data_IF_981013857067
#
_entry.id   IF_981013857067
#
_cell.length_a   1.000
_cell.length_b   1.000
_cell.length_c   1.000
_cell.angle_alpha   90.00
_cell.angle_beta   90.00
_cell.angle_gamma   90.00
#
_symmetry.space_group_name_H-M   'P 1'
#
loop_
_entity.id
_entity.type
_entity.pdbx_description
1 polymer ?
#
# COMPACT_ATOMS: atom_id res chain seq x y z
N UNK A 2 17.23 -10.08 -13.10
CA UNK A 2 16.66 -11.14 -12.26
C UNK A 2 15.82 -10.54 -11.12
N UNK A 3 14.97 -11.36 -10.51
CA UNK A 3 14.17 -10.95 -9.35
C UNK A 3 15.01 -10.83 -8.07
N UNK A 4 16.07 -11.62 -8.01
CA UNK A 4 17.02 -11.52 -6.92
C UNK A 4 17.76 -10.18 -7.04
N UNK A 5 17.88 -9.67 -8.26
CA UNK A 5 18.43 -8.34 -8.44
C UNK A 5 17.52 -7.25 -7.86
N UNK A 6 16.23 -7.30 -8.17
CA UNK A 6 15.28 -6.36 -7.56
C UNK A 6 15.37 -6.44 -6.03
N UNK A 7 15.07 -7.62 -5.47
CA UNK A 7 15.15 -7.80 -4.03
C UNK A 7 16.42 -7.20 -3.46
N UNK A 8 17.57 -7.67 -3.93
CA UNK A 8 18.86 -7.17 -3.47
C UNK A 8 18.91 -5.66 -3.48
N UNK A 9 18.45 -5.07 -4.57
CA UNK A 9 18.40 -3.63 -4.61
C UNK A 9 17.53 -3.07 -3.46
N UNK A 10 16.29 -3.54 -3.31
CA UNK A 10 15.41 -2.98 -2.26
C UNK A 10 15.97 -3.12 -0.84
N UNK A 11 16.62 -4.25 -0.58
CA UNK A 11 17.34 -4.45 0.66
C UNK A 11 18.38 -3.35 0.82
N UNK A 12 19.39 -3.36 -0.05
CA UNK A 12 20.48 -2.40 0.07
C UNK A 12 19.91 -1.00 0.27
N UNK A 13 18.86 -0.68 -0.46
CA UNK A 13 18.20 0.61 -0.29
C UNK A 13 17.75 0.81 1.14
N UNK A 14 17.17 -0.23 1.73
CA UNK A 14 16.66 -0.07 3.06
C UNK A 14 17.77 0.02 4.10
N UNK A 15 18.68 -0.94 4.06
CA UNK A 15 19.82 -0.93 4.97
C UNK A 15 20.49 0.41 4.90
N UNK A 16 20.70 0.92 3.70
CA UNK A 16 21.22 2.26 3.55
C UNK A 16 20.37 3.27 4.32
N UNK A 17 19.06 3.26 4.13
CA UNK A 17 18.25 4.19 4.92
C UNK A 17 18.59 4.08 6.41
N UNK A 18 18.75 2.86 6.90
CA UNK A 18 19.09 2.63 8.31
C UNK A 18 20.40 3.32 8.67
N UNK A 19 21.38 3.16 7.82
CA UNK A 19 22.64 3.77 8.09
C UNK A 19 22.47 5.24 8.10
N UNK A 20 21.71 5.82 7.21
CA UNK A 20 21.59 7.25 7.29
C UNK A 20 21.03 7.54 8.64
N UNK A 21 20.14 6.74 9.13
CA UNK A 21 19.59 7.10 10.38
C UNK A 21 20.70 7.16 11.39
N UNK A 22 21.58 6.19 11.32
CA UNK A 22 22.77 6.14 12.19
C UNK A 22 23.50 7.46 12.16
N UNK A 23 24.04 7.77 10.99
CA UNK A 23 24.83 8.98 10.80
C UNK A 23 24.01 10.24 11.05
N UNK A 24 22.70 10.07 11.21
CA UNK A 24 21.83 11.15 11.63
C UNK A 24 22.07 11.44 13.11
N UNK A 25 22.35 10.37 13.85
CA UNK A 25 22.73 10.50 15.23
C UNK A 25 24.24 10.80 15.26
N UNK A 26 24.84 10.92 14.08
CA UNK A 26 26.20 11.40 13.97
C UNK A 26 27.14 10.40 14.64
N UNK A 27 26.63 9.19 14.84
CA UNK A 27 27.42 8.13 15.44
C UNK A 27 28.57 7.80 14.52
N UNK A 28 28.28 7.83 13.22
CA UNK A 28 29.21 7.36 12.22
C UNK A 28 30.54 8.07 12.34
N UNK A 29 31.62 7.32 12.16
CA UNK A 29 32.93 7.91 11.93
C UNK A 29 33.04 8.26 10.44
N UNK A 30 34.15 8.87 10.04
CA UNK A 30 34.29 9.36 8.67
C UNK A 30 34.23 8.30 7.56
N UNK A 31 35.11 7.26 7.61
CA UNK A 31 35.12 6.29 6.51
C UNK A 31 33.72 5.71 6.27
N UNK A 32 33.01 5.44 7.36
CA UNK A 32 31.59 5.12 7.29
C UNK A 32 30.92 6.13 6.38
N UNK A 33 30.86 7.38 6.83
CA UNK A 33 30.10 8.39 6.12
C UNK A 33 30.50 8.51 4.63
N UNK A 34 31.71 8.05 4.32
CA UNK A 34 32.15 7.92 2.93
C UNK A 34 31.47 6.74 2.23
N UNK A 35 31.34 5.63 2.95
CA UNK A 35 30.55 4.49 2.48
C UNK A 35 29.11 4.94 2.22
N UNK A 36 28.61 5.81 3.10
CA UNK A 36 27.27 6.34 2.95
C UNK A 36 27.14 7.13 1.65
N UNK A 37 27.94 8.18 1.47
CA UNK A 37 27.86 8.95 0.23
C UNK A 37 28.05 8.08 -1.04
N UNK A 38 29.16 7.33 -1.08
CA UNK A 38 29.49 6.51 -2.25
C UNK A 38 28.43 5.46 -2.58
N UNK A 39 27.81 4.91 -1.54
CA UNK A 39 26.76 3.91 -1.72
C UNK A 39 25.44 4.56 -2.11
N UNK A 40 25.27 5.82 -1.75
CA UNK A 40 24.10 6.55 -2.20
C UNK A 40 24.20 6.83 -3.69
N UNK A 41 25.40 7.16 -4.16
CA UNK A 41 25.60 7.35 -5.60
C UNK A 41 25.44 6.04 -6.38
N UNK A 42 26.18 5.01 -5.96
CA UNK A 42 26.02 3.69 -6.55
C UNK A 42 24.53 3.29 -6.58
N UNK A 43 23.78 3.71 -5.56
CA UNK A 43 22.36 3.36 -5.51
C UNK A 43 21.52 4.15 -6.53
N UNK A 44 21.74 5.45 -6.60
CA UNK A 44 21.03 6.25 -7.60
C UNK A 44 21.28 5.70 -9.00
N UNK A 45 22.53 5.36 -9.29
CA UNK A 45 22.87 4.79 -10.58
C UNK A 45 22.13 3.48 -10.80
N UNK A 46 22.29 2.58 -9.84
CA UNK A 46 21.66 1.26 -9.88
C UNK A 46 20.15 1.29 -10.15
N UNK A 47 19.45 2.20 -9.48
CA UNK A 47 18.00 2.26 -9.55
C UNK A 47 17.51 3.01 -10.75
N UNK A 48 18.29 4.01 -11.15
CA UNK A 48 18.14 4.57 -12.48
C UNK A 48 18.07 3.43 -13.50
N UNK A 49 19.12 2.61 -13.58
CA UNK A 49 19.26 1.60 -14.64
C UNK A 49 18.21 0.46 -14.75
N UNK A 50 17.82 -0.15 -13.63
CA UNK A 50 16.73 -1.13 -13.65
C UNK A 50 15.38 -0.45 -13.44
N UNK A 51 15.45 0.86 -13.26
CA UNK A 51 14.30 1.72 -13.46
C UNK A 51 13.25 1.52 -12.40
N UNK A 52 13.71 1.44 -11.16
CA UNK A 52 12.85 1.57 -9.99
C UNK A 52 13.27 2.82 -9.24
N UNK A 53 12.29 3.60 -8.81
CA UNK A 53 12.57 4.75 -7.98
C UNK A 53 12.90 4.23 -6.59
N UNK A 54 13.58 5.05 -5.81
CA UNK A 54 14.09 4.55 -4.55
C UNK A 54 13.02 4.47 -3.48
N UNK A 55 12.20 5.50 -3.33
CA UNK A 55 11.32 5.56 -2.17
C UNK A 55 10.65 4.20 -1.94
N UNK A 56 10.07 3.65 -3.00
CA UNK A 56 9.35 2.39 -2.86
C UNK A 56 10.31 1.21 -2.75
N UNK A 57 11.42 1.25 -3.48
CA UNK A 57 12.42 0.20 -3.31
C UNK A 57 12.77 0.06 -1.82
N UNK A 58 12.87 1.19 -1.14
CA UNK A 58 13.23 1.23 0.27
C UNK A 58 12.13 0.70 1.18
N UNK A 59 10.86 1.02 0.90
CA UNK A 59 9.80 0.36 1.67
C UNK A 59 9.78 -1.17 1.46
N UNK A 60 10.02 -1.60 0.22
CA UNK A 60 10.11 -3.02 -0.07
C UNK A 60 11.21 -3.62 0.82
N UNK A 61 12.42 -3.07 0.71
CA UNK A 61 13.55 -3.50 1.52
C UNK A 61 13.19 -3.54 2.99
N UNK A 62 12.41 -2.58 3.44
CA UNK A 62 12.01 -2.54 4.83
C UNK A 62 11.16 -3.75 5.19
N UNK A 63 10.30 -4.15 4.27
CA UNK A 63 9.49 -5.36 4.47
C UNK A 63 10.29 -6.68 4.43
N UNK A 64 11.24 -6.77 3.50
CA UNK A 64 12.09 -7.95 3.36
C UNK A 64 12.91 -8.15 4.62
N UNK A 65 13.56 -7.07 5.01
CA UNK A 65 14.40 -7.06 6.18
C UNK A 65 13.56 -7.33 7.42
N UNK A 66 12.43 -6.65 7.57
CA UNK A 66 11.56 -6.91 8.71
C UNK A 66 11.30 -8.40 8.80
N UNK A 67 11.13 -9.03 7.64
CA UNK A 67 10.93 -10.48 7.60
C UNK A 67 12.16 -11.23 8.12
N UNK A 68 13.35 -10.82 7.70
CA UNK A 68 14.59 -11.42 8.20
C UNK A 68 14.76 -11.31 9.71
N UNK A 69 14.59 -10.10 10.22
CA UNK A 69 14.65 -9.83 11.65
C UNK A 69 13.58 -10.58 12.39
N UNK A 70 12.57 -10.95 11.68
CA UNK A 70 11.59 -11.84 12.22
C UNK A 70 12.07 -13.23 12.42
N UNK A 71 12.95 -13.73 11.60
CA UNK A 71 13.28 -15.13 11.75
C UNK A 71 14.70 -15.33 12.17
N UNK A 72 14.94 -16.02 13.28
CA UNK A 72 16.33 -16.21 13.72
C UNK A 72 16.94 -17.65 13.92
N UNK A 73 16.70 -18.32 15.04
CA UNK A 73 16.43 -17.69 16.29
C UNK A 73 17.64 -16.98 16.87
N UNK A 74 18.76 -17.68 16.92
CA UNK A 74 19.93 -17.08 17.48
C UNK A 74 19.54 -16.33 18.69
N UNK A 75 18.93 -17.03 19.63
CA UNK A 75 18.96 -16.63 21.01
C UNK A 75 18.36 -15.29 21.07
N UNK A 76 19.14 -14.32 21.50
CA UNK A 76 18.85 -12.98 21.09
C UNK A 76 19.91 -12.53 20.10
N UNK A 77 19.56 -12.57 18.82
CA UNK A 77 19.81 -11.48 17.91
C UNK A 77 18.38 -11.04 17.64
N UNK A 78 17.45 -11.81 18.19
CA UNK A 78 16.03 -11.54 18.06
C UNK A 78 15.72 -10.19 18.70
N UNK A 79 14.96 -9.39 17.96
CA UNK A 79 14.62 -8.02 18.34
C UNK A 79 13.15 -8.02 18.70
N UNK A 80 12.76 -7.05 19.51
CA UNK A 80 11.35 -6.81 19.76
C UNK A 80 11.07 -5.35 19.48
N UNK A 81 10.20 -5.12 18.50
CA UNK A 81 9.80 -3.77 18.15
C UNK A 81 8.31 -3.61 17.99
N UNK A 82 7.70 -2.81 18.85
CA UNK A 82 6.44 -2.19 18.50
C UNK A 82 6.54 -0.70 18.83
N UNK A 83 6.61 0.12 17.79
CA UNK A 83 6.58 1.57 17.95
C UNK A 83 5.11 1.92 17.91
N UNK A 84 4.31 0.85 17.90
CA UNK A 84 2.91 0.85 17.46
C UNK A 84 1.90 1.53 18.37
N UNK A 85 1.22 2.54 17.84
CA UNK A 85 -0.02 3.01 18.46
C UNK A 85 -1.12 2.07 17.97
N UNK A 86 -1.08 0.84 18.48
CA UNK A 86 -1.90 -0.28 18.00
C UNK A 86 -3.35 0.16 17.77
N UNK A 87 -3.96 -0.36 16.70
CA UNK A 87 -4.87 0.45 15.88
C UNK A 87 -6.35 0.09 15.91
N UNK A 88 -7.17 1.05 15.47
CA UNK A 88 -8.63 0.94 15.56
C UNK A 88 -9.29 0.55 14.22
N UNK A 89 -10.26 -0.35 14.28
CA UNK A 89 -10.80 -0.93 13.04
C UNK A 89 -12.21 -0.46 12.66
N UNK A 90 -12.39 -0.16 11.37
CA UNK A 90 -13.61 0.48 10.91
C UNK A 90 -14.29 -0.39 9.88
N UNK A 91 -15.57 -0.66 10.09
CA UNK A 91 -16.29 -1.56 9.21
C UNK A 91 -17.59 -0.99 8.69
N UNK A 92 -17.61 -0.69 7.40
CA UNK A 92 -18.77 -0.09 6.77
C UNK A 92 -19.61 -1.22 6.24
N UNK A 93 -19.06 -2.42 6.31
CA UNK A 93 -19.66 -3.53 5.60
C UNK A 93 -20.03 -4.64 6.53
N UNK A 94 -21.32 -4.90 6.61
CA UNK A 94 -21.78 -6.13 7.21
C UNK A 94 -21.05 -7.21 6.44
N UNK A 95 -20.74 -8.30 7.12
CA UNK A 95 -20.09 -9.41 6.47
C UNK A 95 -21.04 -10.00 5.44
N UNK A 96 -22.34 -9.79 5.64
CA UNK A 96 -23.32 -10.26 4.67
C UNK A 96 -23.00 -9.64 3.31
N UNK A 97 -22.63 -8.36 3.32
CA UNK A 97 -22.20 -7.65 2.12
C UNK A 97 -20.78 -8.06 1.71
N UNK A 98 -19.84 -7.98 2.66
CA UNK A 98 -18.44 -8.33 2.41
C UNK A 98 -18.30 -9.65 1.67
N UNK A 99 -19.12 -10.62 2.03
CA UNK A 99 -19.20 -11.84 1.25
C UNK A 99 -20.50 -11.82 0.51
N UNK A 100 -20.45 -11.54 -0.78
CA UNK A 100 -21.65 -11.59 -1.60
C UNK A 100 -21.23 -11.87 -3.01
N UNK A 101 -22.00 -12.69 -3.71
CA UNK A 101 -21.70 -13.01 -5.10
C UNK A 101 -21.60 -11.71 -5.92
N UNK A 102 -20.80 -11.73 -6.98
CA UNK A 102 -20.88 -10.69 -7.99
C UNK A 102 -19.96 -10.98 -9.16
N UNK A 103 -20.21 -10.31 -10.27
CA UNK A 103 -19.33 -10.41 -11.40
C UNK A 103 -19.34 -9.14 -12.23
N UNK A 104 -18.56 -9.13 -13.30
CA UNK A 104 -18.62 -7.98 -14.18
C UNK A 104 -19.05 -8.41 -15.57
N UNK A 105 -19.98 -7.64 -16.13
CA UNK A 105 -20.44 -7.87 -17.48
C UNK A 105 -19.32 -7.42 -18.40
N UNK A 106 -18.86 -6.20 -18.19
CA UNK A 106 -17.69 -5.68 -18.90
C UNK A 106 -16.63 -5.41 -17.86
N UNK A 107 -15.81 -6.43 -17.59
CA UNK A 107 -14.83 -6.44 -16.51
C UNK A 107 -13.64 -5.55 -16.82
N UNK A 108 -13.25 -4.75 -15.85
CA UNK A 108 -12.07 -3.93 -15.97
C UNK A 108 -11.22 -4.09 -14.71
N UNK A 109 -9.94 -4.41 -14.91
CA UNK A 109 -9.05 -4.83 -13.82
C UNK A 109 -7.77 -4.04 -13.92
N UNK A 110 -7.39 -3.37 -12.86
CA UNK A 110 -6.17 -2.59 -12.89
C UNK A 110 -5.42 -2.98 -11.64
N UNK A 111 -4.10 -2.87 -11.67
CA UNK A 111 -3.31 -3.01 -10.45
C UNK A 111 -2.41 -1.81 -10.20
N UNK A 112 -2.49 -1.23 -9.02
CA UNK A 112 -1.66 -0.08 -8.74
C UNK A 112 -1.32 -0.13 -7.27
N UNK A 113 -0.07 0.19 -6.93
CA UNK A 113 0.32 0.25 -5.53
C UNK A 113 -0.14 -0.95 -4.72
N UNK A 114 0.12 -2.14 -5.25
CA UNK A 114 -0.23 -3.37 -4.55
C UNK A 114 -1.69 -3.45 -4.12
N UNK A 115 -2.57 -2.93 -4.97
CA UNK A 115 -4.02 -3.10 -4.86
C UNK A 115 -4.61 -3.43 -6.23
N UNK A 116 -5.56 -4.37 -6.22
CA UNK A 116 -6.35 -4.71 -7.38
C UNK A 116 -7.60 -3.85 -7.35
N UNK A 117 -7.81 -3.13 -8.45
CA UNK A 117 -9.03 -2.40 -8.66
C UNK A 117 -9.85 -3.10 -9.72
N UNK A 118 -11.11 -3.36 -9.40
CA UNK A 118 -11.99 -4.08 -10.29
C UNK A 118 -13.24 -3.25 -10.48
N UNK A 119 -13.77 -3.23 -11.70
CA UNK A 119 -14.87 -2.34 -11.99
C UNK A 119 -15.73 -2.95 -13.08
N UNK A 120 -17.06 -2.78 -12.98
CA UNK A 120 -17.92 -3.14 -14.11
C UNK A 120 -18.10 -1.96 -15.09
N UNK A 121 -17.69 -2.21 -16.33
CA UNK A 121 -17.66 -1.16 -17.34
C UNK A 121 -19.06 -0.76 -17.76
N UNK A 122 -20.01 -1.70 -17.83
CA UNK A 122 -21.36 -1.26 -18.15
C UNK A 122 -22.03 -1.15 -16.83
N UNK A 123 -22.01 0.05 -16.28
CA UNK A 123 -22.89 0.43 -15.20
C UNK A 123 -23.12 1.89 -15.46
N UNK A 124 -24.33 2.29 -15.80
CA UNK A 124 -24.51 3.66 -16.18
C UNK A 124 -25.61 4.33 -15.41
N UNK A 125 -25.43 5.63 -15.21
CA UNK A 125 -26.43 6.50 -14.58
C UNK A 125 -27.00 5.86 -13.30
N UNK A 126 -26.10 5.39 -12.43
CA UNK A 126 -26.48 4.88 -11.12
C UNK A 126 -25.88 5.76 -10.02
N UNK A 127 -26.27 5.48 -8.79
CA UNK A 127 -25.77 6.23 -7.66
C UNK A 127 -25.08 5.24 -6.76
N UNK A 128 -23.77 5.34 -6.64
CA UNK A 128 -23.04 4.36 -5.86
C UNK A 128 -22.23 4.97 -4.73
N UNK A 129 -22.06 4.15 -3.71
CA UNK A 129 -21.36 4.55 -2.52
C UNK A 129 -20.27 3.52 -2.32
N UNK A 130 -19.07 4.00 -2.07
CA UNK A 130 -18.00 3.10 -1.72
C UNK A 130 -18.09 2.85 -0.23
N UNK A 131 -18.20 1.58 0.16
CA UNK A 131 -18.02 1.21 1.55
C UNK A 131 -16.67 0.51 1.70
N UNK A 132 -16.00 0.75 2.82
CA UNK A 132 -14.69 0.17 3.04
C UNK A 132 -14.47 -0.27 4.48
N UNK A 133 -14.07 -1.52 4.67
CA UNK A 133 -13.55 -1.96 5.97
C UNK A 133 -12.06 -1.82 5.92
N UNK A 134 -11.52 -1.13 6.92
CA UNK A 134 -10.10 -0.78 6.94
C UNK A 134 -9.66 -0.54 8.35
N UNK A 135 -8.45 -0.01 8.48
CA UNK A 135 -7.86 0.24 9.78
C UNK A 135 -7.25 1.63 9.87
N UNK A 136 -7.40 2.24 11.04
CA UNK A 136 -6.87 3.58 11.32
C UNK A 136 -5.88 3.65 12.47
N UNK A 137 -4.82 4.41 12.22
CA UNK A 137 -3.93 4.95 13.23
C UNK A 137 -4.14 6.45 13.10
N UNK A 138 -4.33 7.13 14.22
CA UNK A 138 -4.65 8.55 14.19
C UNK A 138 -5.92 8.74 13.35
N UNK A 139 -5.91 9.78 12.52
CA UNK A 139 -6.98 10.05 11.57
C UNK A 139 -6.55 9.66 10.17
N UNK A 140 -5.34 9.11 10.06
CA UNK A 140 -4.77 8.76 8.77
C UNK A 140 -4.64 7.25 8.63
N UNK A 141 -5.18 6.72 7.53
CA UNK A 141 -5.20 5.28 7.31
C UNK A 141 -3.82 4.66 7.10
N UNK A 142 -3.64 3.48 7.69
CA UNK A 142 -2.53 2.64 7.43
C UNK A 142 -2.82 1.69 6.28
N UNK A 143 -4.00 1.11 6.29
CA UNK A 143 -4.22 -0.14 5.66
C UNK A 143 -5.67 -0.36 5.35
N UNK A 144 -5.96 -1.13 4.32
CA UNK A 144 -7.31 -1.47 3.85
C UNK A 144 -7.50 -2.96 3.91
N UNK A 145 -8.71 -3.38 4.33
CA UNK A 145 -9.11 -4.79 4.33
C UNK A 145 -10.00 -5.21 3.15
N UNK A 146 -11.06 -4.45 2.87
CA UNK A 146 -11.80 -4.60 1.63
C UNK A 146 -12.64 -3.38 1.31
N UNK A 147 -12.49 -2.89 0.10
CA UNK A 147 -13.39 -1.86 -0.39
C UNK A 147 -14.32 -2.40 -1.47
N UNK A 148 -15.62 -2.10 -1.35
CA UNK A 148 -16.59 -2.47 -2.39
C UNK A 148 -17.50 -1.28 -2.74
N UNK A 149 -17.93 -1.21 -4.00
CA UNK A 149 -18.77 -0.12 -4.48
C UNK A 149 -20.18 -0.64 -4.66
N UNK A 150 -21.15 0.09 -4.10
CA UNK A 150 -22.54 -0.36 -4.03
C UNK A 150 -23.55 0.60 -4.64
N UNK A 151 -24.43 0.05 -5.47
CA UNK A 151 -25.49 0.84 -6.11
C UNK A 151 -26.60 1.27 -5.15
N UNK A 152 -27.61 1.95 -5.69
CA UNK A 152 -28.82 2.25 -4.93
C UNK A 152 -29.34 0.95 -4.33
N UNK A 153 -29.85 0.06 -5.18
CA UNK A 153 -30.15 -1.30 -4.76
C UNK A 153 -28.79 -1.90 -4.47
N UNK A 154 -28.55 -2.41 -3.25
CA UNK A 154 -27.19 -2.76 -2.87
C UNK A 154 -26.58 -3.87 -3.72
N UNK A 155 -25.55 -3.50 -4.48
CA UNK A 155 -24.98 -4.36 -5.52
C UNK A 155 -23.53 -3.97 -5.78
N UNK A 156 -22.70 -4.97 -6.10
CA UNK A 156 -21.28 -4.75 -6.27
C UNK A 156 -21.06 -4.43 -7.72
N UNK A 157 -20.69 -3.18 -7.97
CA UNK A 157 -20.20 -2.80 -9.27
C UNK A 157 -18.67 -2.61 -9.31
N UNK A 158 -18.02 -2.68 -8.15
CA UNK A 158 -16.61 -2.35 -8.04
C UNK A 158 -15.95 -2.84 -6.75
N UNK A 159 -14.62 -2.99 -6.78
CA UNK A 159 -13.90 -3.52 -5.63
C UNK A 159 -12.45 -3.03 -5.61
N UNK A 160 -11.92 -2.74 -4.44
CA UNK A 160 -10.49 -2.49 -4.32
C UNK A 160 -10.02 -3.39 -3.21
N UNK A 161 -9.19 -4.36 -3.57
CA UNK A 161 -8.65 -5.32 -2.61
C UNK A 161 -7.13 -5.26 -2.62
N UNK A 162 -6.51 -5.51 -1.47
CA UNK A 162 -5.07 -5.43 -1.30
C UNK A 162 -4.33 -6.70 -1.77
N UNK A 163 -3.05 -6.55 -2.13
CA UNK A 163 -2.25 -7.65 -2.68
C UNK A 163 -0.95 -7.96 -1.92
N UNK A 164 -0.61 -9.25 -1.80
CA UNK A 164 0.61 -9.68 -1.13
C UNK A 164 1.89 -9.45 -1.95
N UNK A 165 2.09 -8.22 -2.41
CA UNK A 165 3.30 -7.93 -3.16
C UNK A 165 4.20 -6.96 -2.41
N UNK A 166 5.30 -6.59 -3.06
CA UNK A 166 6.35 -5.76 -2.47
C UNK A 166 6.61 -4.43 -3.19
N UNK A 167 6.41 -3.30 -2.50
CA UNK A 167 5.95 -3.21 -1.11
C UNK A 167 4.46 -3.38 -0.99
N UNK A 168 3.98 -3.33 0.24
CA UNK A 168 2.56 -3.42 0.47
C UNK A 168 1.96 -2.08 0.10
N UNK A 169 0.74 -1.86 0.54
CA UNK A 169 0.05 -0.68 0.09
C UNK A 169 -0.04 0.24 1.25
N UNK A 170 -0.12 1.53 0.93
CA UNK A 170 -0.10 2.61 1.91
C UNK A 170 -1.39 3.40 1.79
N UNK A 171 -1.66 4.23 2.78
CA UNK A 171 -2.79 5.14 2.72
C UNK A 171 -2.84 5.83 1.35
N UNK A 172 -1.69 6.30 0.88
CA UNK A 172 -1.59 6.93 -0.42
C UNK A 172 -2.09 6.02 -1.52
N UNK A 173 -1.49 4.83 -1.62
CA UNK A 173 -1.82 3.88 -2.67
C UNK A 173 -3.32 3.68 -2.69
N UNK A 174 -3.92 3.74 -1.51
CA UNK A 174 -5.34 3.56 -1.39
C UNK A 174 -6.11 4.81 -1.80
N UNK A 175 -5.49 5.97 -1.63
CA UNK A 175 -6.18 7.20 -1.94
C UNK A 175 -6.25 7.26 -3.45
N UNK A 176 -5.13 7.08 -4.13
CA UNK A 176 -5.17 7.06 -5.58
C UNK A 176 -5.97 5.97 -6.08
N UNK A 177 -5.96 4.86 -5.39
CA UNK A 177 -6.83 3.77 -5.81
C UNK A 177 -8.28 4.19 -5.83
N UNK A 178 -8.73 4.84 -4.78
CA UNK A 178 -10.11 5.30 -4.77
C UNK A 178 -10.33 6.22 -5.95
N UNK A 179 -9.42 7.18 -6.09
CA UNK A 179 -9.51 8.15 -7.17
C UNK A 179 -9.77 7.45 -8.48
N UNK A 180 -8.94 6.46 -8.83
CA UNK A 180 -9.11 5.69 -10.06
C UNK A 180 -10.45 4.94 -10.18
N UNK A 181 -10.88 4.30 -9.09
CA UNK A 181 -12.15 3.58 -9.14
C UNK A 181 -13.29 4.55 -9.42
N UNK A 182 -13.36 5.60 -8.61
CA UNK A 182 -14.35 6.66 -8.80
C UNK A 182 -14.29 7.13 -10.23
N UNK A 183 -13.18 7.68 -10.61
CA UNK A 183 -13.09 8.49 -11.78
C UNK A 183 -13.48 7.77 -13.00
N UNK A 184 -13.16 6.51 -13.06
CA UNK A 184 -13.64 5.59 -14.04
C UNK A 184 -15.08 5.19 -13.96
N UNK A 185 -15.61 5.20 -12.77
CA UNK A 185 -17.03 4.95 -12.61
C UNK A 185 -17.82 6.11 -13.16
N UNK A 186 -17.39 7.30 -12.81
CA UNK A 186 -18.02 8.53 -13.24
C UNK A 186 -17.93 8.70 -14.76
N UNK A 187 -16.89 8.16 -15.38
CA UNK A 187 -16.69 8.34 -16.82
C UNK A 187 -17.86 7.81 -17.66
N UNK A 188 -18.42 6.66 -17.29
CA UNK A 188 -19.70 6.21 -17.84
C UNK A 188 -20.69 6.60 -16.77
N UNK A 189 -21.68 7.43 -17.10
CA UNK A 189 -22.19 8.28 -16.09
C UNK A 189 -22.70 7.64 -14.85
N UNK A 190 -22.24 8.15 -13.73
CA UNK A 190 -22.54 7.54 -12.44
C UNK A 190 -22.14 8.54 -11.39
N UNK A 191 -22.71 8.41 -10.20
CA UNK A 191 -22.35 9.35 -9.15
C UNK A 191 -21.85 8.60 -7.93
N UNK A 192 -20.63 8.90 -7.54
CA UNK A 192 -20.01 8.13 -6.49
C UNK A 192 -19.89 8.98 -5.23
N UNK A 193 -20.72 8.65 -4.24
CA UNK A 193 -20.52 9.10 -2.86
C UNK A 193 -19.67 8.04 -2.16
N UNK A 194 -18.73 8.50 -1.35
CA UNK A 194 -17.91 7.63 -0.54
C UNK A 194 -18.36 7.72 0.93
N UNK A 195 -18.38 6.60 1.64
CA UNK A 195 -18.82 6.58 3.03
C UNK A 195 -18.08 7.61 3.90
N UNK A 196 -18.80 8.09 4.92
CA UNK A 196 -18.33 9.07 5.91
C UNK A 196 -16.97 8.72 6.51
N UNK A 197 -16.89 7.49 7.00
CA UNK A 197 -15.68 6.90 7.55
C UNK A 197 -14.52 7.24 6.63
N UNK A 198 -14.65 6.78 5.39
CA UNK A 198 -13.70 7.10 4.33
C UNK A 198 -13.49 8.60 4.21
N UNK A 199 -14.58 9.33 4.00
CA UNK A 199 -14.51 10.78 3.89
C UNK A 199 -13.69 11.26 5.07
N UNK A 200 -14.07 10.80 6.26
CA UNK A 200 -13.44 11.22 7.52
C UNK A 200 -11.96 10.84 7.64
N UNK A 201 -11.49 9.96 6.76
CA UNK A 201 -10.20 9.28 6.92
C UNK A 201 -9.27 9.32 5.72
N UNK A 202 -9.95 9.00 4.63
CA UNK A 202 -9.51 8.79 3.30
C UNK A 202 -8.67 9.85 2.72
N UNK A 203 -9.25 11.03 2.66
CA UNK A 203 -8.71 12.08 1.86
C UNK A 203 -9.63 13.25 1.87
#
# INVERSE_FOLDING_TARGET
>A
MDSNTVSSFQVDCFLWHVRKRFADQELGDAPFLDRLRADQASLRGRGSTLGLDIETATRAGKQIVERILEEESDEALKMTIASVPASRYLTDMTLEEMSRDWFMLMPKQKVAGSLCIRMDQAIMDKNIILKANFSVIFDRLETLILLRAFTEEGAIVGEISPLPSLPGHTDEDVKNAIGVLIGGLEWNDNTVRVSETLQRFAWRSSNEDGRPPLPPNQKRKMARTIESEV
#
